data_IF_552780886216
#
_entry.id   IF_552780886216
#
_cell.length_a   1.000
_cell.length_b   1.000
_cell.length_c   1.000
_cell.angle_alpha   90.00
_cell.angle_beta   90.00
_cell.angle_gamma   90.00
#
_symmetry.space_group_name_H-M   'P 1'
#
loop_
_entity.id
_entity.type
_entity.pdbx_description
1 polymer ?
#
# COMPACT_ATOMS: atom_id res chain seq x y z
N UNK A 1 -42.58 -14.62 -3.06
CA UNK A 1 -42.00 -15.27 -4.43
C UNK A 1 -40.65 -14.34 -4.76
N UNK A 2 -40.26 -13.61 -6.01
CA UNK A 2 -39.28 -12.93 -6.64
C UNK A 2 -37.86 -12.70 -5.70
N UNK A 3 -38.02 -11.75 -3.93
CA UNK A 3 -37.37 -11.44 -3.14
C UNK A 3 -36.71 -12.54 -2.86
N UNK A 4 -36.84 -13.94 -2.65
CA UNK A 4 -36.23 -14.97 -2.19
C UNK A 4 -35.65 -15.94 -3.18
N UNK A 5 -36.17 -15.82 -3.86
CA UNK A 5 -35.54 -16.06 -5.04
C UNK A 5 -33.91 -15.63 -5.52
N UNK A 6 -34.50 -14.00 -5.80
CA UNK A 6 -33.10 -13.32 -6.23
C UNK A 6 -32.23 -13.24 -4.50
N UNK A 7 -32.50 -13.90 -3.55
CA UNK A 7 -31.53 -13.46 -2.41
C UNK A 7 -31.15 -15.27 -2.27
N UNK A 8 -31.72 -16.11 -2.91
CA UNK A 8 -30.94 -17.60 -3.03
C UNK A 8 -30.29 -17.49 -4.10
N UNK A 9 -30.45 -16.72 -5.38
CA UNK A 9 -29.79 -16.80 -6.67
C UNK A 9 -27.94 -16.33 -6.09
N UNK A 10 -28.32 -14.52 -5.59
CA UNK A 10 -27.07 -14.53 -5.00
C UNK A 10 -26.35 -15.22 -3.77
N UNK A 11 -26.99 -15.95 -3.05
CA UNK A 11 -26.18 -16.75 -1.92
C UNK A 11 -25.23 -17.61 -2.64
N UNK A 12 -25.67 -18.59 -3.67
CA UNK A 12 -25.04 -19.50 -4.65
C UNK A 12 -24.02 -18.68 -5.04
N UNK A 13 -24.48 -17.65 -5.92
CA UNK A 13 -23.60 -16.76 -6.58
C UNK A 13 -22.04 -16.14 -5.49
N UNK A 14 -22.10 -16.11 -4.15
CA UNK A 14 -21.66 -15.01 -3.46
C UNK A 14 -19.91 -15.48 -4.12
N UNK A 15 -19.78 -16.42 -4.40
CA UNK A 15 -17.89 -16.57 -4.92
C UNK A 15 -17.80 -15.42 -5.84
N UNK A 16 -18.85 -15.36 -6.78
CA UNK A 16 -18.56 -14.11 -7.96
C UNK A 16 -19.19 -12.66 -7.69
N UNK A 17 -19.50 -12.78 -6.29
CA UNK A 17 -20.37 -11.25 -6.17
C UNK A 17 -18.66 -10.40 -5.87
N UNK A 18 -18.76 -9.20 -6.83
CA UNK A 18 -17.46 -8.49 -6.51
C UNK A 18 -17.40 -7.91 -5.22
N UNK A 19 -17.74 -7.94 -4.37
CA UNK A 19 -17.76 -7.39 -3.16
C UNK A 19 -16.63 -8.80 -2.12
N UNK A 20 -17.20 -9.62 -2.60
CA UNK A 20 -16.54 -10.70 -1.98
C UNK A 20 -15.16 -11.37 -2.60
N UNK A 21 -14.95 -10.93 -3.91
CA UNK A 21 -13.74 -10.91 -5.00
C UNK A 21 -12.96 -9.68 -4.37
N UNK A 22 -13.78 -8.31 -4.34
CA UNK A 22 -12.33 -7.47 -3.66
C UNK A 22 -11.75 -8.03 -2.38
N UNK A 23 -12.86 -8.20 -1.07
CA UNK A 23 -12.15 -8.70 -0.02
C UNK A 23 -11.04 -10.13 -0.32
N UNK A 24 -11.63 -10.84 -1.02
CA UNK A 24 -10.36 -12.07 -1.40
C UNK A 24 -9.04 -11.55 -2.36
N UNK A 25 -9.10 -10.89 -3.22
CA UNK A 25 -8.08 -9.96 -3.45
C UNK A 25 -7.59 -9.32 -2.71
N UNK A 26 -7.68 -8.07 -1.87
CA UNK A 26 -7.42 -8.09 -0.64
C UNK A 26 -6.60 -8.57 0.17
N UNK A 27 -7.34 -10.29 0.40
CA UNK A 27 -6.35 -11.07 1.30
C UNK A 27 -5.27 -11.69 0.65
N UNK A 28 -5.42 -11.61 -0.54
CA UNK A 28 -4.35 -11.59 -1.94
C UNK A 28 -2.93 -11.09 -1.83
N UNK A 29 -3.27 -9.54 -1.83
CA UNK A 29 -2.36 -8.71 -2.43
C UNK A 29 -1.66 -7.98 -1.13
N UNK A 30 -0.72 -8.30 -1.22
CA UNK A 30 0.76 -8.32 -0.72
C UNK A 30 1.91 -7.97 -0.78
N UNK A 31 1.68 -7.66 -2.17
CA UNK A 31 3.30 -6.72 -3.11
C UNK A 31 3.58 -5.65 -2.37
N UNK A 32 2.57 -4.61 -1.65
CA UNK A 32 3.28 -3.32 -1.21
C UNK A 32 3.35 -3.50 0.08
N UNK A 33 2.95 -4.37 1.03
CA UNK A 33 3.46 -5.18 2.25
C UNK A 33 4.40 -5.59 2.30
N UNK A 34 5.06 -6.72 1.51
CA UNK A 34 6.19 -7.15 0.82
C UNK A 34 7.16 -5.90 0.92
N UNK A 35 7.67 -4.83 -0.20
CA UNK A 35 7.83 -4.22 -0.48
C UNK A 35 8.63 -3.43 1.23
N UNK A 36 7.22 -3.10 1.88
CA UNK A 36 8.19 -2.47 3.37
C UNK A 36 8.86 -3.39 4.42
N UNK A 37 7.97 -5.20 4.00
CA UNK A 37 9.13 -5.54 5.34
C UNK A 37 10.04 -5.87 4.66
N UNK A 38 10.24 -6.28 2.98
CA UNK A 38 12.43 -5.78 2.42
C UNK A 38 12.82 -5.11 2.71
N UNK A 39 12.12 -3.47 2.96
CA UNK A 39 12.82 -2.62 3.88
C UNK A 39 12.65 -2.34 4.77
N UNK A 40 12.68 -2.62 5.70
CA UNK A 40 12.62 -2.70 7.08
C UNK A 40 13.66 -3.89 7.56
N UNK A 41 13.16 -4.74 6.76
CA UNK A 41 14.71 -5.96 7.04
C UNK A 41 16.12 -5.20 6.51
N UNK A 42 16.09 -4.83 5.61
CA UNK A 42 17.32 -4.10 5.05
C UNK A 42 17.55 -2.90 6.32
N UNK A 43 16.66 -2.11 6.73
CA UNK A 43 17.02 -1.56 7.94
C UNK A 43 17.62 -2.22 9.24
N UNK A 44 16.33 -2.92 8.98
CA UNK A 44 17.39 -3.87 10.40
C UNK A 44 18.90 -4.81 10.27
N UNK A 45 19.42 -4.67 9.23
CA UNK A 45 20.51 -5.56 8.61
C UNK A 45 21.35 -4.74 8.79
N UNK A 46 21.23 -3.83 8.86
CA UNK A 46 22.25 -2.75 8.73
C UNK A 46 22.40 -1.87 9.73
N UNK A 47 21.31 -1.93 10.78
CA UNK A 47 21.48 -1.20 12.10
C UNK A 47 21.70 -3.15 12.96
N UNK A 48 21.88 -4.58 12.82
CA UNK A 48 22.56 -5.25 13.53
C UNK A 48 23.98 -6.08 13.11
N UNK A 49 24.66 -5.22 11.82
CA UNK A 49 25.80 -4.97 11.39
C UNK A 49 26.75 -3.94 11.90
N UNK A 50 26.10 -2.98 12.38
CA UNK A 50 26.82 -1.99 13.29
C UNK A 50 27.41 -2.06 14.77
N UNK A 51 28.04 -1.68 14.97
CA UNK A 51 29.20 -2.53 16.33
C UNK A 51 27.87 -1.49 17.17
N UNK A 52 27.93 -1.96 18.46
CA UNK A 52 27.19 -0.85 19.25
C UNK A 52 27.75 0.54 20.02
N UNK A 53 28.79 0.95 19.56
CA UNK A 53 29.29 2.32 20.01
C UNK A 53 28.89 3.62 19.05
N UNK A 54 28.52 3.11 17.48
CA UNK A 54 28.08 3.96 16.52
C UNK A 54 26.46 3.79 17.13
N UNK A 55 25.65 2.47 17.39
CA UNK A 55 24.32 2.87 17.53
C UNK A 55 24.12 3.66 18.47
N UNK A 56 25.00 3.67 19.62
CA UNK A 56 24.65 5.20 20.88
C UNK A 56 24.94 6.10 20.51
N UNK A 57 26.38 6.42 19.42
CA UNK A 57 26.25 7.78 18.82
C UNK A 57 25.24 8.35 17.90
N UNK A 58 24.89 7.34 16.96
CA UNK A 58 23.20 7.68 15.98
C UNK A 58 22.81 7.99 16.85
N UNK A 59 22.20 7.28 18.14
CA UNK A 59 21.05 7.33 19.02
C UNK A 59 21.21 9.13 19.81
N UNK A 60 22.08 9.37 20.03
CA UNK A 60 22.81 11.06 20.84
C UNK A 60 22.55 11.68 20.00
N UNK A 61 23.29 11.76 18.53
CA UNK A 61 22.84 12.74 17.50
C UNK A 61 21.36 13.48 16.93
N UNK A 62 20.44 12.07 16.92
CA UNK A 62 19.61 12.40 16.83
C UNK A 62 18.45 13.06 18.27
N UNK A 63 19.23 12.90 19.71
CA UNK A 63 18.88 13.71 20.85
C UNK A 63 19.06 14.50 20.95
N UNK A 64 20.20 15.44 20.20
CA UNK A 64 20.28 16.77 20.20
C UNK A 64 19.65 17.38 18.81
N UNK A 65 19.21 16.80 17.87
CA UNK A 65 18.50 17.15 16.94
C UNK A 65 17.36 17.29 16.77
N UNK A 66 16.62 16.67 18.03
CA UNK A 66 14.87 16.43 18.41
C UNK A 66 15.26 17.79 19.86
N UNK A 67 15.96 17.93 20.43
CA UNK A 67 16.20 19.23 21.05
C UNK A 67 16.37 20.17 20.67
N UNK A 68 16.88 20.78 19.56
CA UNK A 68 17.07 21.91 19.03
C UNK A 68 15.80 22.26 18.24
N UNK A 69 15.18 21.23 17.81
CA UNK A 69 13.88 21.36 17.17
C UNK A 69 12.48 21.48 17.78
N UNK A 70 12.76 21.59 19.19
CA UNK A 70 11.95 21.62 20.15
C UNK A 70 10.96 20.65 19.77
N UNK A 71 10.99 19.35 19.40
CA UNK A 71 9.77 18.35 19.30
C UNK A 71 10.01 17.82 20.59
N UNK A 72 8.77 17.48 21.16
CA UNK A 72 8.56 16.60 22.67
C UNK A 72 9.36 14.79 22.00
N UNK A 73 10.60 15.22 23.00
CA UNK A 73 11.33 13.78 22.20
C UNK A 73 10.07 12.13 22.52
N UNK A 74 10.61 11.03 21.66
CA UNK A 74 9.79 10.37 21.12
C UNK A 74 9.73 9.36 22.66
N UNK A 75 8.79 9.21 23.29
CA UNK A 75 8.41 8.57 24.55
C UNK A 75 9.01 6.95 25.15
N UNK A 76 9.38 6.56 23.33
CA UNK A 76 10.06 5.28 23.19
C UNK A 76 11.06 5.18 22.60
N UNK A 77 12.07 3.82 23.54
CA UNK A 77 13.50 4.05 22.56
C UNK A 77 13.74 3.74 21.50
N UNK A 78 12.48 3.23 20.58
CA UNK A 78 13.10 2.62 19.16
C UNK A 78 11.83 3.66 18.49
N UNK A 79 11.66 4.47 18.34
CA UNK A 79 10.32 5.18 17.61
C UNK A 79 10.36 6.31 16.91
N UNK A 80 11.71 6.35 16.04
CA UNK A 80 11.53 8.10 15.63
C UNK A 80 12.64 8.00 13.90
N UNK A 81 12.92 7.09 13.70
CA UNK A 81 13.25 6.96 12.00
C UNK A 81 12.24 6.71 11.26
N UNK A 82 11.48 6.22 11.77
CA UNK A 82 10.00 5.59 11.43
C UNK A 82 8.96 6.40 12.08
N UNK A 83 8.01 6.23 11.09
CA UNK A 83 6.21 6.72 11.37
C UNK A 83 5.63 6.68 12.45
N UNK A 84 4.43 6.10 12.40
CA UNK A 84 3.97 4.75 12.36
C UNK A 84 5.02 3.63 12.35
N UNK A 85 5.43 3.15 12.89
CA UNK A 85 6.36 2.55 12.45
C UNK A 85 5.89 1.94 11.19
N UNK A 86 6.70 0.93 10.31
CA UNK A 86 6.87 -0.05 9.53
C UNK A 86 6.15 -1.20 10.09
N UNK A 87 6.96 -1.42 10.88
CA UNK A 87 6.08 -3.00 11.79
C UNK A 87 5.07 -2.43 12.66
N UNK A 88 4.19 -1.36 13.14
CA UNK A 88 2.94 -1.03 13.51
C UNK A 88 2.25 -0.92 12.21
N UNK A 89 2.63 -0.84 11.21
CA UNK A 89 1.30 -0.64 9.45
C UNK A 89 1.70 -2.43 9.16
N UNK A 90 2.24 -3.15 9.31
CA UNK A 90 2.52 -4.55 9.33
C UNK A 90 1.37 -5.27 10.55
N UNK A 91 1.71 -5.33 11.20
CA UNK A 91 1.22 -5.41 12.63
C UNK A 91 -0.46 -5.29 12.30
N UNK A 92 -0.78 -3.96 12.26
CA UNK A 92 -2.21 -3.30 12.22
C UNK A 92 -2.73 -3.99 10.82
N UNK A 93 -1.65 -4.95 9.25
CA UNK A 93 -2.38 -5.14 7.89
C UNK A 93 -2.07 -7.11 8.58
N UNK A 94 -1.73 -7.36 9.15
CA UNK A 94 -1.88 -8.69 9.86
C UNK A 94 -3.20 -8.84 10.42
N UNK A 95 -3.41 -8.03 11.81
CA UNK A 95 -4.64 -8.28 12.33
C UNK A 95 -6.12 -7.94 11.22
N UNK A 96 -5.76 -6.79 10.27
CA UNK A 96 -6.74 -6.64 9.47
C UNK A 96 -7.21 -8.01 8.67
N UNK A 97 -5.77 -8.17 8.24
CA UNK A 97 -6.28 -10.01 7.28
C UNK A 97 -6.88 -11.05 7.70
N UNK A 98 -6.01 -10.96 9.46
CA UNK A 98 -6.69 -12.33 10.25
C UNK A 98 -8.40 -11.99 10.23
N UNK A 99 -8.76 -10.66 10.63
CA UNK A 99 -10.13 -10.59 10.91
C UNK A 99 -10.97 -10.67 9.52
N UNK A 100 -10.41 -10.63 8.17
CA UNK A 100 -10.87 -10.33 7.25
C UNK A 100 -11.08 -12.15 6.80
N UNK A 101 -10.06 -12.48 6.92
CA UNK A 101 -10.00 -14.13 6.63
C UNK A 101 -11.11 -14.84 7.80
N UNK A 102 -10.95 -14.85 8.75
CA UNK A 102 -11.97 -14.95 9.87
C UNK A 102 -13.49 -14.89 9.68
N UNK A 103 -14.12 -13.23 9.22
CA UNK A 103 -15.29 -13.23 8.39
C UNK A 103 -16.15 -13.97 7.40
N UNK A 104 -14.92 -14.12 6.65
CA UNK A 104 -14.41 -14.94 5.37
C UNK A 104 -14.94 -16.38 5.27
N UNK A 105 -14.54 -16.38 6.77
CA UNK A 105 -15.15 -18.19 7.09
C UNK A 105 -16.24 -18.79 7.64
N UNK A 106 -16.85 -17.67 8.09
CA UNK A 106 -18.60 -17.50 8.75
C UNK A 106 -19.34 -17.79 7.63
N UNK A 107 -18.63 -17.18 6.24
CA UNK A 107 -19.99 -17.54 4.88
C UNK A 107 -20.07 -19.33 4.81
N UNK A 108 -19.26 -20.17 5.11
CA UNK A 108 -19.09 -21.42 5.11
C UNK A 108 -19.46 -22.05 6.14
N UNK A 109 -19.43 -21.59 7.59
CA UNK A 109 -20.10 -22.09 8.15
C UNK A 109 -21.43 -21.70 8.63
N UNK A 110 -22.53 -20.77 8.11
CA UNK A 110 -23.68 -20.65 7.66
C UNK A 110 -24.18 -21.86 6.88
N UNK A 111 -24.00 -22.99 6.64
CA UNK A 111 -23.79 -23.84 5.73
C UNK A 111 -24.46 -25.10 6.31
N UNK A 112 -24.35 -25.42 7.96
CA UNK A 112 -25.40 -26.17 8.76
C UNK A 112 -26.72 -26.75 8.31
N UNK A 113 -26.92 -27.80 7.89
CA UNK A 113 -28.06 -28.53 7.16
C UNK A 113 -29.39 -28.29 7.91
N UNK A 114 -28.66 -28.36 9.75
CA UNK A 114 -30.09 -27.68 10.76
C UNK A 114 -30.73 -26.56 10.31
N UNK A 115 -30.28 -25.96 9.61
CA UNK A 115 -31.00 -24.45 9.44
C UNK A 115 -31.67 -24.51 8.22
N UNK A 116 -32.81 -24.33 8.33
CA UNK A 116 -34.10 -24.31 7.06
C UNK A 116 -33.17 -23.18 5.96
N UNK A 117 -33.05 -23.74 4.45
CA UNK A 117 -32.59 -23.34 3.25
C UNK A 117 -33.17 -21.69 3.17
N UNK A 118 -34.42 -21.31 3.08
CA UNK A 118 -34.59 -19.81 3.29
C UNK A 118 -33.62 -18.87 4.34
N UNK A 119 -33.82 -19.21 5.38
CA UNK A 119 -32.97 -18.71 6.45
C UNK A 119 -31.50 -18.43 6.31
N UNK A 120 -30.81 -19.77 5.51
CA UNK A 120 -29.24 -20.37 5.25
C UNK A 120 -28.71 -19.47 3.97
N UNK A 121 -29.98 -19.21 3.10
CA UNK A 121 -29.66 -18.55 2.14
C UNK A 121 -29.63 -16.56 2.38
N UNK A 122 -30.30 -16.51 3.28
CA UNK A 122 -30.49 -14.93 3.82
C UNK A 122 -29.43 -14.57 5.11
N UNK A 123 -29.18 -15.15 5.60
CA UNK A 123 -27.89 -15.04 6.76
C UNK A 123 -26.37 -14.90 5.89
N UNK A 124 -26.30 -15.63 4.96
CA UNK A 124 -24.93 -15.96 3.99
C UNK A 124 -24.87 -14.45 3.37
N UNK A 125 -26.36 -13.96 2.96
CA UNK A 125 -26.05 -12.69 2.12
C UNK A 125 -26.25 -11.32 3.13
N UNK A 126 -26.57 -11.67 4.34
CA UNK A 126 -26.91 -10.27 5.12
C UNK A 126 -25.44 -10.47 5.81
N UNK A 127 -24.32 -11.57 5.73
CA UNK A 127 -23.45 -11.54 6.50
C UNK A 127 -22.32 -11.11 5.12
N UNK A 128 -21.86 -11.29 4.14
CA UNK A 128 -21.51 -11.04 2.81
C UNK A 128 -21.34 -9.62 2.90
N UNK A 129 -22.91 -8.87 3.02
CA UNK A 129 -23.01 -7.28 3.19
C UNK A 129 -22.44 -6.80 4.16
N UNK A 130 -22.85 -6.84 5.02
CA UNK A 130 -22.22 -6.44 6.93
C UNK A 130 -20.45 -6.44 7.04
N UNK A 131 -20.16 -8.07 6.11
CA UNK A 131 -18.63 -7.85 6.24
C UNK A 131 -17.62 -6.56 4.72
N UNK A 132 -18.48 -6.63 3.78
CA UNK A 132 -18.21 -5.43 3.03
C UNK A 132 -18.17 -4.28 3.38
N UNK A 133 -18.96 -3.84 4.37
CA UNK A 133 -19.71 -2.93 5.27
C UNK A 133 -18.56 -2.21 6.16
N UNK A 134 -18.21 -3.44 6.68
CA UNK A 134 -16.88 -3.26 7.75
C UNK A 134 -15.68 -3.16 6.81
N UNK A 135 -15.45 -3.83 6.01
CA UNK A 135 -14.22 -3.30 5.24
C UNK A 135 -14.55 -2.19 4.59
N UNK A 136 -15.13 -1.64 4.54
CA UNK A 136 -15.26 -0.10 3.63
C UNK A 136 -15.34 0.84 4.86
N UNK A 137 -15.39 0.30 5.73
CA UNK A 137 -14.91 1.10 7.09
C UNK A 137 -13.45 1.09 7.29
N UNK A 138 -13.31 0.10 7.27
CA UNK A 138 -11.72 -0.20 7.80
C UNK A 138 -10.62 -0.43 7.06
N UNK A 139 -10.77 -1.43 5.93
CA UNK A 139 -9.78 -1.96 4.94
C UNK A 139 -9.53 -1.14 3.49
N UNK A 140 -10.88 -0.34 2.95
CA UNK A 140 -10.42 -0.40 1.78
C UNK A 140 -9.92 1.06 1.77
N UNK A 141 -9.01 2.01 3.10
CA UNK A 141 -8.14 2.96 2.77
C UNK A 141 -6.87 2.48 2.38
N UNK A 142 -6.82 1.07 2.48
CA UNK A 142 -5.26 0.54 1.75
C UNK A 142 -5.20 -0.35 0.75
N UNK A 143 -6.31 -0.75 0.48
CA UNK A 143 -6.60 -1.18 -0.67
C UNK A 143 -6.66 0.15 -1.89
N UNK A 144 -6.79 0.61 -1.05
CA UNK A 144 -6.60 1.96 -2.35
C UNK A 144 -5.41 2.47 -2.62
N UNK A 145 -4.09 1.87 -2.09
CA UNK A 145 -2.99 2.14 -1.67
C UNK A 145 -1.92 1.36 -2.56
N UNK A 146 -2.69 -0.56 -2.47
CA UNK A 146 -2.39 -1.75 -3.00
C UNK A 146 -2.63 -1.66 -4.48
N UNK A 147 -3.78 -1.07 -5.21
CA UNK A 147 -4.37 -0.78 -6.37
C UNK A 147 -3.32 0.23 -7.14
N UNK A 148 -2.23 -0.22 -7.92
CA UNK A 148 -1.54 0.48 -8.89
C UNK A 148 -2.18 1.76 -9.36
N UNK A 149 -1.75 2.44 -8.85
CA UNK A 149 -1.69 4.35 -8.91
C UNK A 149 -2.25 4.26 -9.96
N UNK A 150 -3.40 4.62 -10.31
CA UNK A 150 -3.99 4.86 -12.07
C UNK A 150 -2.56 5.78 -12.96
N UNK A 151 -1.89 4.86 -13.99
CA UNK A 151 -0.83 5.08 -14.64
C UNK A 151 -0.72 6.69 -15.01
N UNK A 152 0.02 7.53 -14.29
CA UNK A 152 -0.04 8.90 -14.23
C UNK A 152 0.89 8.99 -15.41
N UNK A 153 0.29 9.80 -16.56
CA UNK A 153 0.45 10.06 -18.34
C UNK A 153 1.67 10.90 -18.32
N UNK A 154 2.43 9.69 -18.15
CA UNK A 154 3.87 10.03 -18.46
C UNK A 154 4.30 10.65 -19.30
N UNK A 155 4.45 11.68 -19.41
CA UNK A 155 4.83 12.30 -20.67
C UNK A 155 6.35 12.16 -21.32
N UNK A 156 6.36 11.45 -22.51
CA UNK A 156 7.53 11.52 -23.43
C UNK A 156 8.29 12.72 -23.25
N UNK A 157 9.16 13.17 -23.40
CA UNK A 157 9.85 14.48 -23.47
C UNK A 157 9.83 14.99 -24.89
N UNK A 158 9.73 14.24 -25.73
CA UNK A 158 9.71 13.98 -27.46
C UNK A 158 8.32 13.67 -27.82
N UNK A 159 7.42 13.73 -27.01
CA UNK A 159 6.04 13.35 -27.50
C UNK A 159 5.76 15.05 -28.03
N UNK A 160 4.65 15.34 -28.81
CA UNK A 160 3.97 16.62 -29.24
C UNK A 160 3.25 17.00 -27.97
N UNK A 161 3.21 18.47 -27.96
CA UNK A 161 2.87 19.45 -26.99
C UNK A 161 1.46 19.41 -26.77
N UNK A 162 0.64 18.61 -26.47
CA UNK A 162 -0.58 18.54 -26.90
C UNK A 162 -1.54 20.15 -25.82
N UNK A 163 -2.39 20.61 -27.36
CA UNK A 163 -2.75 21.88 -27.11
C UNK A 163 -3.53 22.04 -25.67
N UNK A 164 -2.91 23.37 -25.10
CA UNK A 164 -3.66 23.52 -23.65
C UNK A 164 -2.55 23.01 -22.91
N UNK A 165 -1.85 22.21 -23.15
CA UNK A 165 -0.59 21.82 -22.01
C UNK A 165 0.26 23.10 -22.05
N UNK A 166 1.00 23.40 -20.25
CA UNK A 166 1.64 24.41 -20.13
C UNK A 166 2.99 24.13 -20.26
N UNK A 167 3.60 22.87 -21.24
CA UNK A 167 5.24 22.19 -21.40
C UNK A 167 5.04 23.30 -22.47
N UNK A 168 6.03 23.99 -22.32
CA UNK A 168 6.60 24.88 -22.96
C UNK A 168 7.49 23.78 -24.37
N UNK A 169 7.00 23.90 -25.66
CA UNK A 169 8.06 22.96 -26.66
C UNK A 169 9.69 23.15 -26.51
N UNK A 170 10.03 22.04 -26.36
CA UNK A 170 11.82 21.64 -26.36
C UNK A 170 11.82 22.23 -27.55
N UNK A 171 12.76 23.82 -27.42
CA UNK A 171 12.93 24.50 -28.64
C UNK A 171 14.17 24.25 -29.16
N UNK A 172 13.62 23.45 -30.37
CA UNK A 172 15.24 22.96 -31.04
C UNK A 172 15.87 24.64 -31.33
N UNK A 173 16.67 23.99 -30.78
CA UNK A 173 17.91 25.60 -30.74
C UNK A 173 18.19 25.93 -32.39
N UNK A 174 18.10 26.65 -32.44
CA UNK A 174 17.97 27.29 -33.92
C UNK A 174 19.38 27.17 -34.37
N UNK A 175 19.48 26.39 -35.49
CA UNK A 175 20.81 25.71 -35.74
C UNK A 175 21.11 26.56 -36.59
N UNK A 176 21.95 26.82 -35.67
CA UNK A 176 23.01 28.01 -36.09
C UNK A 176 23.97 27.63 -37.03
N UNK A 177 24.12 28.09 -38.35
CA UNK A 177 24.35 28.39 -39.54
C UNK A 177 25.61 28.01 -39.66
N UNK A 178 26.12 26.37 -39.75
CA UNK A 178 27.10 25.55 -38.87
C UNK A 178 28.95 25.72 -39.38
N UNK A 179 29.58 26.12 -38.93
CA UNK A 179 30.83 25.84 -38.55
C UNK A 179 31.04 24.02 -38.54
N UNK A 180 31.51 23.98 -39.91
CA UNK A 180 31.49 22.35 -40.61
C UNK A 180 32.73 21.76 -39.61
N UNK A 181 32.32 21.26 -38.40
CA UNK A 181 33.18 20.08 -38.09
C UNK A 181 33.69 19.12 -38.80
N UNK A 182 34.61 18.95 -39.10
CA UNK A 182 35.06 17.95 -39.76
C UNK A 182 34.96 16.46 -39.23
N UNK A 183 34.40 15.59 -40.00
CA UNK A 183 33.90 14.15 -39.41
C UNK A 183 35.39 13.58 -38.97
N UNK A 184 35.19 13.48 -37.56
CA UNK A 184 36.73 12.32 -36.64
C UNK A 184 36.04 11.10 -37.65
N UNK A 185 37.11 10.19 -37.58
CA UNK A 185 36.83 8.79 -38.29
C UNK A 185 36.27 8.04 -37.05
N UNK A 186 35.91 7.91 -37.03
CA UNK A 186 34.79 6.29 -35.75
C UNK A 186 35.88 5.01 -35.81
N UNK A 187 36.55 5.13 -35.42
CA UNK A 187 37.51 3.71 -35.50
C UNK A 187 36.09 2.25 -34.66
N UNK A 188 35.77 1.87 -35.71
CA UNK A 188 35.06 0.66 -36.09
C UNK A 188 36.05 -1.02 -35.80
N UNK A 189 35.68 -1.00 -34.35
CA UNK A 189 36.53 -2.47 -34.04
C UNK A 189 35.26 -3.44 -34.11
N UNK A 190 35.85 -4.14 -35.37
CA UNK A 190 35.20 -5.17 -35.70
C UNK A 190 35.37 -6.28 -34.26
N UNK A 191 34.33 -7.04 -34.00
CA UNK A 191 34.32 -7.86 -32.82
C UNK A 191 34.38 -9.34 -33.90
N UNK A 192 35.29 -10.11 -33.84
CA UNK A 192 35.39 -11.28 -34.65
C UNK A 192 34.22 -12.03 -34.74
N UNK A 193 33.48 -12.78 -35.18
CA UNK A 193 32.50 -13.33 -35.44
C UNK A 193 32.81 -14.93 -35.78
N UNK A 194 33.89 -15.87 -34.84
CA UNK A 194 33.98 -17.25 -35.10
C UNK A 194 33.37 -18.10 -33.69
N UNK A 195 33.44 -19.34 -34.16
CA UNK A 195 32.78 -20.38 -33.46
C UNK A 195 31.25 -20.65 -32.84
N UNK A 196 30.48 -20.69 -33.65
CA UNK A 196 29.28 -22.03 -33.83
C UNK A 196 29.91 -23.30 -33.17
N UNK A 197 30.21 -23.73 -31.39
CA UNK A 197 30.26 -24.81 -30.78
C UNK A 197 29.07 -25.34 -29.87
N UNK A 198 28.37 -26.28 -30.79
CA UNK A 198 26.76 -26.71 -30.01
C UNK A 198 27.31 -27.88 -28.70
N UNK A 199 26.41 -26.90 -27.24
CA UNK A 199 26.70 -27.69 -26.51
C UNK A 199 25.50 -27.59 -25.57
N UNK A 200 24.16 -28.31 -25.70
CA UNK A 200 23.12 -28.37 -24.69
C UNK A 200 23.43 -28.18 -23.19
N UNK A 201 23.22 -26.84 -22.55
CA UNK A 201 22.57 -27.65 -21.15
C UNK A 201 21.37 -26.40 -21.29
N UNK A 202 20.58 -26.85 -19.98
CA UNK A 202 19.37 -26.19 -19.75
C UNK A 202 20.11 -25.64 -17.98
N UNK A 203 19.40 -23.89 -18.06
CA UNK A 203 19.65 -23.31 -17.31
C UNK A 203 18.69 -22.21 -16.84
N UNK A 204 18.17 -21.57 -15.80
CA UNK A 204 16.87 -20.47 -15.89
C UNK A 204 17.74 -19.21 -16.05
N UNK A 205 17.29 -18.73 -16.72
CA UNK A 205 17.24 -17.09 -16.68
C UNK A 205 16.12 -16.42 -15.83
N UNK A 206 16.66 -16.62 -14.20
CA UNK A 206 15.51 -15.33 -13.57
C UNK A 206 16.33 -13.68 -14.11
N UNK A 207 15.46 -12.83 -14.93
CA UNK A 207 15.94 -11.78 -15.20
C UNK A 207 16.41 -10.38 -14.20
N UNK A 208 17.06 -10.43 -13.78
CA UNK A 208 17.45 -9.42 -12.72
C UNK A 208 17.86 -8.08 -13.78
N UNK A 209 16.79 -7.29 -14.15
CA UNK A 209 16.98 -5.95 -14.09
C UNK A 209 17.08 -5.23 -13.32
N UNK A 210 18.89 -4.83 -13.24
CA UNK A 210 19.14 -4.04 -12.66
C UNK A 210 18.43 -2.24 -12.85
N UNK A 211 17.95 -1.76 -12.07
CA UNK A 211 17.21 -0.31 -12.60
C UNK A 211 18.02 0.68 -11.60
N UNK A 212 18.44 1.78 -12.47
CA UNK A 212 19.42 2.24 -11.98
C UNK A 212 18.25 3.26 -11.06
N UNK A 213 18.34 3.07 -9.50
CA UNK A 213 17.95 4.06 -8.49
C UNK A 213 17.57 5.93 -8.94
N UNK A 214 17.51 6.26 -9.56
CA UNK A 214 17.40 7.78 -9.56
C UNK A 214 16.89 8.18 -8.87
N UNK A 215 17.36 9.17 -7.48
CA UNK A 215 17.10 9.97 -6.54
C UNK A 215 16.31 11.16 -7.10
N UNK A 216 14.86 11.14 -7.53
CA UNK A 216 13.98 11.92 -7.76
C UNK A 216 14.05 13.16 -6.28
N UNK A 217 13.92 13.85 -6.41
CA UNK A 217 14.28 15.09 -5.32
C UNK A 217 13.00 16.01 -5.34
N UNK A 218 12.30 15.46 -4.05
CA UNK A 218 10.84 15.72 -3.44
C UNK A 218 10.54 17.22 -3.24
N UNK A 219 10.09 18.22 -3.63
CA UNK A 219 10.10 19.21 -3.16
C UNK A 219 9.35 19.29 -1.50
N UNK A 220 9.70 19.82 -0.79
CA UNK A 220 8.62 19.98 0.48
C UNK A 220 7.07 20.42 0.26
N UNK A 221 5.98 19.74 0.67
CA UNK A 221 4.79 19.94 0.58
C UNK A 221 4.33 20.37 1.82
N UNK A 222 4.32 21.90 2.10
CA UNK A 222 3.98 23.17 2.93
C UNK A 222 2.30 22.42 3.31
N UNK A 223 2.25 22.26 4.45
CA UNK A 223 0.66 21.51 4.97
C UNK A 223 -0.39 22.85 4.40
N UNK A 224 -1.20 22.57 4.03
CA UNK A 224 -2.77 23.59 3.47
C UNK A 224 -3.38 23.27 5.08
N UNK A 225 -3.03 24.13 6.10
CA UNK A 225 -3.86 24.58 7.10
C UNK A 225 -5.26 24.80 6.89
N UNK A 226 -6.44 23.62 6.99
CA UNK A 226 -7.75 24.07 6.44
C UNK A 226 -8.76 24.31 7.55
N UNK A 227 -8.94 25.32 7.69
CA UNK A 227 -10.19 25.77 8.72
C UNK A 227 -11.42 24.88 9.33
N UNK A 228 -10.91 24.76 10.87
CA UNK A 228 -12.24 23.87 12.05
C UNK A 228 -13.25 24.44 11.56
N UNK A 229 -14.32 24.01 11.15
CA UNK A 229 -15.15 24.28 11.47
C UNK A 229 -16.29 23.59 12.33
N UNK A 230 -16.53 24.62 13.68
CA UNK A 230 -16.85 23.94 14.54
C UNK A 230 -18.82 23.69 14.43
N UNK A 231 -18.88 22.21 14.62
CA UNK A 231 -20.09 21.91 14.21
C UNK A 231 -21.08 21.79 15.83
N UNK A 232 -21.40 22.56 16.69
CA UNK A 232 -22.15 22.44 17.97
C UNK A 232 -23.05 21.45 18.11
N UNK A 233 -23.16 20.41 18.49
CA UNK A 233 -24.29 19.34 18.51
C UNK A 233 -25.45 20.03 19.67
N UNK A 234 -26.50 20.03 19.60
CA UNK A 234 -27.49 20.53 20.80
C UNK A 234 -27.16 19.34 21.71
N UNK A 235 -27.21 19.17 22.76
CA UNK A 235 -27.60 17.76 23.90
C UNK A 235 -28.53 17.65 24.01
N UNK A 236 -29.20 16.32 23.47
CA UNK A 236 -30.55 15.54 24.23
C UNK A 236 -29.46 14.81 25.49
N UNK A 237 -30.86 15.64 26.35
CA UNK A 237 -30.71 14.95 27.83
C UNK A 237 -31.05 13.71 27.99
N UNK A 238 -30.78 12.66 28.49
CA UNK A 238 -31.00 10.91 28.45
C UNK A 238 -30.90 10.35 29.98
N UNK A 239 -31.05 10.93 30.83
CA UNK A 239 -32.15 10.06 31.71
C UNK A 239 -30.91 8.92 32.70
N UNK A 240 -30.91 9.18 33.84
CA UNK A 240 -29.72 8.35 34.01
C UNK A 240 -30.35 7.29 35.27
N UNK A 241 -31.04 6.02 34.22
CA UNK A 241 -31.08 4.91 34.60
C UNK A 241 -30.33 3.98 35.62
N UNK A 242 -30.30 4.42 37.08
CA UNK A 242 -28.89 3.70 37.97
C UNK A 242 -29.41 1.83 38.00
N UNK A 243 -28.53 0.86 37.32
CA UNK A 243 -28.58 -0.37 38.01
C UNK A 243 -27.56 -0.85 38.55
N UNK A 244 -27.55 -1.45 39.91
CA UNK A 244 -26.55 -1.46 41.26
C UNK A 244 -25.29 -2.59 40.52
N UNK A 245 -24.35 -2.07 40.97
CA UNK A 245 -23.31 -3.11 41.07
C UNK A 245 -23.57 -4.21 41.79
N UNK A 246 -23.72 -5.34 41.59
CA UNK A 246 -23.64 -7.00 42.25
C UNK A 246 -22.25 -7.29 42.72
N UNK A 247 -21.45 -7.05 43.94
CA UNK A 247 -19.82 -7.46 44.14
C UNK A 247 -20.18 -8.63 44.30
N UNK A 248 -19.43 -9.90 43.54
CA UNK A 248 -19.37 -11.03 43.72
C UNK A 248 -17.82 -11.26 44.04
N UNK A 249 -18.04 -11.53 45.31
CA UNK A 249 -16.59 -12.08 45.97
C UNK A 249 -16.58 -13.71 45.87
N UNK A 250 -15.03 -14.33 45.03
CA UNK A 250 -14.73 -16.09 45.12
C UNK A 250 -13.40 -15.50 46.80
#
# INVERSE_FOLDING_TARGET
>A
MAARESVRRRSVALTSDPAMREMAHFVGSHSHDQRLQDAADLRSGVLKDLPDNFRKEVEVLRQAEAFEDNRPLPVTSTGLLDGPSVDARLAWRHEMDRQVKRLMQDTHFALDDRINEEVKHTLRVNHADRMYDWYGKHGMKQARKEREAPAHLRFNPEDSVMPGSLRRPKETAPALLGTASTPVPTLTIEVPKDEEVAARQPSSQVGNTLLAAGRSFVKPVTPKVSPKRGATKPGTAGEMGHTRTGLWRI
#
